data_IF_045151930932
#
_entry.id   IF_045151930932
#
_cell.length_a   1.000
_cell.length_b   1.000
_cell.length_c   1.000
_cell.angle_alpha   90.00
_cell.angle_beta   90.00
_cell.angle_gamma   90.00
#
_symmetry.space_group_name_H-M   'P 1'
#
loop_
_entity.id
_entity.type
_entity.pdbx_description
1 polymer ?
#
# COMPACT_ATOMS: atom_id res chain seq x y z
N UNK A 1 8.54 -27.41 4.18
CA UNK A 1 7.69 -26.53 4.23
C UNK A 1 8.25 -25.21 3.64
N UNK A 2 7.34 -24.53 2.76
CA UNK A 2 7.80 -23.14 1.67
C UNK A 2 7.26 -21.77 2.76
N UNK A 3 7.75 -21.40 3.41
CA UNK A 3 6.94 -19.97 3.49
C UNK A 3 6.77 -19.12 2.63
N UNK A 4 5.85 -19.02 2.43
CA UNK A 4 5.13 -18.10 0.98
C UNK A 4 4.86 -16.42 1.89
N UNK A 5 5.40 -15.94 0.82
CA UNK A 5 6.00 -14.25 1.39
C UNK A 5 4.82 -13.64 0.54
N UNK A 6 3.11 -13.09 1.11
CA UNK A 6 2.13 -12.63 1.36
C UNK A 6 2.28 -11.06 0.96
N UNK A 7 2.03 -10.39 0.18
CA UNK A 7 1.90 -8.52 -0.05
C UNK A 7 0.54 -8.43 0.09
N UNK A 8 -0.07 -7.83 0.75
CA UNK A 8 -1.29 -7.10 0.95
C UNK A 8 -1.41 -5.57 0.66
N UNK A 9 -2.42 -6.01 -0.63
CA UNK A 9 -2.85 -4.18 -0.98
C UNK A 9 -4.22 -4.16 -0.88
N UNK A 10 -4.56 -2.92 -0.03
CA UNK A 10 -5.97 -2.67 0.12
C UNK A 10 -5.89 -1.41 -1.49
N UNK A 11 -6.59 -1.98 -2.66
CA UNK A 11 -6.34 -1.64 -3.95
C UNK A 11 -7.47 -0.87 -3.81
N UNK A 12 -8.92 -0.83 -3.31
CA UNK A 12 -10.02 -0.03 -3.20
C UNK A 12 -9.94 1.24 -2.26
N UNK A 13 -9.37 1.49 -1.57
CA UNK A 13 -9.34 2.73 -0.67
C UNK A 13 -9.18 3.98 -1.51
N UNK A 14 -8.00 4.07 -2.57
CA UNK A 14 -7.31 5.61 -2.70
C UNK A 14 -8.34 6.93 -3.51
N UNK A 15 -9.48 6.77 -3.81
CA UNK A 15 -10.27 7.58 -4.67
C UNK A 15 -11.42 8.00 -4.06
N UNK A 16 -11.07 9.61 -2.80
CA UNK A 16 -11.79 10.52 -2.47
C UNK A 16 -11.33 10.96 -1.18
N UNK A 17 -10.69 10.75 -0.49
CA UNK A 17 -10.27 11.01 1.23
C UNK A 17 -9.79 12.23 1.47
N UNK A 18 -9.05 13.43 0.27
CA UNK A 18 -7.40 13.80 0.38
C UNK A 18 -8.02 15.06 1.16
N UNK A 19 -9.30 15.73 1.25
CA UNK A 19 -9.13 17.54 0.93
C UNK A 19 -9.32 17.94 2.62
N UNK A 20 -10.44 17.13 3.28
CA UNK A 20 -11.04 17.90 4.68
C UNK A 20 -10.13 17.02 5.93
N UNK A 21 -8.94 16.61 5.67
CA UNK A 21 -8.37 15.57 6.70
C UNK A 21 -7.21 16.53 7.53
N UNK A 22 -6.61 17.19 6.40
CA UNK A 22 -5.54 17.76 6.84
C UNK A 22 -5.29 19.31 7.54
N UNK A 23 -6.22 20.03 7.62
CA UNK A 23 -7.07 21.16 8.05
C UNK A 23 -6.93 20.53 9.48
N UNK A 24 -7.57 19.81 9.76
CA UNK A 24 -7.85 19.10 11.41
C UNK A 24 -6.60 18.38 11.67
N UNK A 25 -5.45 18.05 10.91
CA UNK A 25 -4.59 16.97 11.34
C UNK A 25 -2.87 18.07 11.78
N UNK A 26 -3.41 19.55 11.42
CA UNK A 26 -2.21 20.60 11.61
C UNK A 26 -2.17 20.99 13.69
N UNK A 27 -3.97 20.72 13.56
CA UNK A 27 -4.60 21.50 15.13
C UNK A 27 -4.34 20.69 16.04
N UNK A 28 -4.38 19.17 15.73
CA UNK A 28 -3.85 17.99 16.34
C UNK A 28 -2.97 17.54 16.79
N UNK A 29 -2.13 17.86 15.74
CA UNK A 29 -0.23 17.66 15.57
C UNK A 29 0.13 18.92 16.91
N UNK A 30 -0.46 19.69 16.98
CA UNK A 30 0.14 20.81 18.23
C UNK A 30 -0.39 20.53 19.79
N UNK A 31 -1.75 19.57 19.76
CA UNK A 31 -1.77 19.38 21.09
C UNK A 31 -1.10 18.19 21.71
N UNK A 32 -0.78 17.19 20.33
CA UNK A 32 0.31 16.02 20.68
C UNK A 32 1.36 16.76 21.33
N UNK A 33 1.83 17.35 20.38
CA UNK A 33 3.31 18.35 20.85
C UNK A 33 3.00 18.91 22.10
N UNK A 34 1.97 19.68 22.48
CA UNK A 34 1.92 20.24 23.85
C UNK A 34 1.64 18.78 25.30
N UNK A 35 0.71 18.40 24.55
CA UNK A 35 0.93 16.67 26.14
C UNK A 35 2.24 15.72 26.25
N UNK A 36 3.19 16.14 25.15
CA UNK A 36 4.57 15.82 25.20
C UNK A 36 5.15 16.62 26.44
N UNK A 37 5.08 17.68 26.65
CA UNK A 37 5.63 18.93 27.00
C UNK A 37 5.13 19.24 28.55
N UNK A 38 3.99 19.01 28.65
CA UNK A 38 3.07 19.82 29.75
C UNK A 38 2.74 18.52 30.99
N UNK A 39 3.76 17.57 30.69
CA UNK A 39 3.56 16.77 32.15
C UNK A 39 2.55 15.24 31.85
N UNK A 40 1.57 15.64 30.69
CA UNK A 40 0.72 14.59 30.33
C UNK A 40 1.19 12.64 30.48
N UNK A 41 2.12 13.33 29.88
CA UNK A 41 3.04 11.59 29.58
C UNK A 41 4.50 11.56 30.26
N UNK A 42 4.08 12.08 31.58
CA UNK A 42 5.20 11.86 32.26
C UNK A 42 6.30 10.31 32.85
N UNK A 43 5.48 9.56 32.34
CA UNK A 43 5.28 8.00 32.51
C UNK A 43 6.36 7.40 31.32
N UNK A 44 6.52 8.12 30.40
CA UNK A 44 7.24 8.03 29.52
C UNK A 44 9.04 8.78 29.93
N UNK A 45 9.86 7.53 29.01
CA UNK A 45 11.47 8.72 29.28
C UNK A 45 11.36 10.11 29.13
N UNK A 46 12.21 10.61 29.34
CA UNK A 46 12.34 11.99 29.31
C UNK A 46 13.14 11.78 27.83
N UNK A 47 13.97 11.08 27.64
CA UNK A 47 14.68 10.97 26.17
C UNK A 47 13.65 10.70 24.88
N UNK A 48 12.90 10.08 25.69
CA UNK A 48 11.72 9.41 24.28
C UNK A 48 10.86 10.63 24.05
N UNK A 49 10.39 11.06 25.16
CA UNK A 49 9.38 12.95 24.80
C UNK A 49 9.99 13.71 24.08
N UNK A 50 11.31 13.75 24.16
CA UNK A 50 12.15 14.96 23.26
C UNK A 50 12.62 14.28 22.04
N UNK A 51 12.78 13.01 21.50
CA UNK A 51 12.83 12.39 20.30
C UNK A 51 11.33 12.55 19.68
N UNK A 52 10.36 12.18 19.96
CA UNK A 52 8.99 12.57 19.54
C UNK A 52 8.83 13.71 19.85
N UNK A 53 9.08 14.50 20.12
CA UNK A 53 8.77 16.31 20.19
C UNK A 53 9.01 16.96 18.94
N UNK A 54 10.50 16.11 18.73
CA UNK A 54 11.36 16.93 17.60
C UNK A 54 10.94 16.28 16.38
N UNK A 55 10.20 14.81 16.70
CA UNK A 55 9.48 14.48 15.26
C UNK A 55 8.37 14.80 14.64
N UNK A 56 7.49 15.76 15.68
CA UNK A 56 6.55 16.11 15.19
C UNK A 56 6.67 17.58 14.63
N UNK A 57 6.87 17.56 13.35
CA UNK A 57 7.18 18.91 12.32
C UNK A 57 5.81 18.89 12.07
N UNK A 58 5.12 20.28 11.29
CA UNK A 58 4.00 21.22 10.88
C UNK A 58 3.59 20.09 9.96
N UNK A 59 4.61 19.49 8.88
CA UNK A 59 4.30 18.89 7.60
C UNK A 59 4.11 16.99 8.20
N UNK A 60 4.39 16.77 9.52
CA UNK A 60 4.00 15.34 10.17
C UNK A 60 2.92 14.34 9.28
N UNK A 61 1.69 15.58 9.71
CA UNK A 61 0.68 14.33 8.96
C UNK A 61 0.41 14.71 7.58
N UNK A 62 1.30 15.56 6.70
CA UNK A 62 0.91 15.19 5.30
C UNK A 62 1.58 14.14 4.41
N UNK A 63 3.03 14.09 5.64
CA UNK A 63 3.66 13.11 4.94
C UNK A 63 3.70 11.66 4.62
N UNK A 64 2.36 10.69 5.44
CA UNK A 64 1.59 9.49 4.66
C UNK A 64 0.71 9.69 3.91
N UNK A 65 -0.21 10.28 3.77
CA UNK A 65 -1.26 10.80 2.72
C UNK A 65 -0.26 11.05 1.36
N UNK A 66 0.81 12.01 1.37
CA UNK A 66 1.26 12.16 0.37
C UNK A 66 2.31 11.06 -0.09
N UNK A 67 2.66 10.35 0.76
CA UNK A 67 3.03 8.95 0.15
C UNK A 67 2.38 8.18 -0.47
N UNK A 68 1.23 8.28 0.35
CA UNK A 68 0.15 7.47 -0.52
C UNK A 68 -0.71 7.40 -1.85
N UNK A 69 -0.75 8.75 -1.98
CA UNK A 69 -1.03 9.16 -3.45
C UNK A 69 -0.01 8.96 -4.09
N UNK A 70 1.42 9.18 -4.20
CA UNK A 70 2.20 8.64 -4.61
C UNK A 70 2.33 7.16 -5.03
N UNK A 71 2.39 6.48 -4.12
CA UNK A 71 2.16 5.06 -4.36
C UNK A 71 0.74 4.60 -5.16
N UNK A 72 -0.25 5.52 -5.15
CA UNK A 72 -1.11 5.35 -5.77
C UNK A 72 -0.89 5.88 -7.55
N UNK A 73 -0.35 6.68 -7.59
CA UNK A 73 0.12 7.21 -9.13
C UNK A 73 1.20 6.13 -9.89
N UNK A 74 1.86 5.33 -8.86
CA UNK A 74 2.78 4.72 -9.32
C UNK A 74 1.75 3.64 -9.55
N UNK A 75 1.55 2.61 -8.79
CA UNK A 75 0.68 1.57 -9.36
C UNK A 75 -0.17 1.92 -10.45
N UNK A 76 -0.99 2.89 -10.77
CA UNK A 76 -1.84 3.08 -12.11
C UNK A 76 -0.63 3.46 -12.89
N UNK A 77 0.69 3.86 -12.94
CA UNK A 77 1.23 3.73 -13.98
C UNK A 77 1.79 2.68 -14.53
N UNK A 78 1.68 1.19 -13.25
CA UNK A 78 2.12 -0.04 -13.92
C UNK A 78 1.63 -0.71 -14.61
N UNK A 79 -0.18 -0.04 -13.71
CA UNK A 79 -1.21 -0.99 -14.60
C UNK A 79 -1.25 -0.37 -16.22
N UNK A 80 -1.04 0.44 -16.05
CA UNK A 80 -1.08 1.20 -17.63
C UNK A 80 -0.40 0.86 -18.51
N UNK A 81 1.36 0.51 -17.74
CA UNK A 81 2.27 -0.27 -18.92
C UNK A 81 2.48 -1.73 -18.77
N UNK A 82 2.16 -2.36 -18.05
CA UNK A 82 1.89 -3.97 -17.80
C UNK A 82 0.78 -4.41 -18.20
N UNK A 83 -0.40 -4.04 -18.64
CA UNK A 83 -1.51 -4.09 -19.35
C UNK A 83 -1.65 -3.96 -20.37
N UNK A 84 -1.19 -3.08 -21.25
CA UNK A 84 -1.29 -3.14 -22.64
C UNK A 84 -0.13 -3.63 -23.28
N UNK A 85 -0.81 -4.23 -24.28
CA UNK A 85 -0.61 -4.92 -25.68
C UNK A 85 -0.31 -4.54 -26.78
N UNK A 86 0.92 -5.15 -27.33
CA UNK A 86 1.55 -4.60 -28.27
C UNK A 86 0.53 -3.81 -29.54
N UNK A 87 -0.72 -4.35 -29.55
CA UNK A 87 -1.71 -3.71 -30.30
C UNK A 87 -2.18 -2.42 -29.69
N UNK A 88 -2.01 -2.10 -28.50
CA UNK A 88 -2.37 -0.97 -27.89
C UNK A 88 -3.58 -1.43 -26.64
N UNK A 89 -4.13 -2.39 -27.28
CA UNK A 89 -5.60 -2.80 -25.98
C UNK A 89 -4.82 -3.47 -24.88
N UNK A 90 -5.48 -3.07 -24.21
CA UNK A 90 -5.34 -3.63 -22.53
C UNK A 90 -5.56 -4.84 -22.03
N UNK A 91 -4.69 -5.56 -21.41
CA UNK A 91 -4.81 -7.07 -20.73
C UNK A 91 -5.98 -7.00 -19.75
N UNK A 92 -6.62 -8.15 -19.19
CA UNK A 92 -7.72 -8.38 -18.21
C UNK A 92 -6.79 -8.43 -16.96
N UNK A 93 -7.12 -7.53 -15.95
CA UNK A 93 -6.47 -8.26 -14.57
C UNK A 93 -6.93 -9.68 -13.65
N UNK A 94 -5.79 -10.10 -13.72
CA UNK A 94 -6.30 -11.59 -12.79
C UNK A 94 -6.37 -11.48 -11.45
N UNK A 95 -7.37 -11.41 -10.73
CA UNK A 95 -7.57 -11.89 -9.42
C UNK A 95 -7.12 -12.81 -9.11
N UNK A 96 -6.67 -12.97 -7.45
CA UNK A 96 -5.98 -14.07 -7.08
C UNK A 96 -6.42 -13.87 -5.66
N UNK A 97 -7.51 -14.52 -5.20
CA UNK A 97 -8.02 -14.66 -4.11
C UNK A 97 -7.29 -15.70 -2.98
N UNK A 98 -7.21 -15.25 -2.14
CA UNK A 98 -6.88 -16.25 -0.79
C UNK A 98 -7.49 -16.23 0.56
N UNK A 99 -7.63 -17.60 1.18
CA UNK A 99 -8.32 -17.49 2.55
C UNK A 99 -9.76 -17.47 1.93
N UNK A 100 -10.15 -16.40 3.28
CA UNK A 100 -11.30 -15.97 3.58
C UNK A 100 -11.59 -14.46 2.29
N UNK A 101 -12.24 -15.28 1.53
CA UNK A 101 -12.58 -13.81 -0.17
C UNK A 101 -13.21 -12.35 0.43
N UNK A 102 -13.39 -12.89 1.60
CA UNK A 102 -14.54 -11.32 2.10
C UNK A 102 -14.06 -10.95 3.46
N UNK A 103 -13.20 -9.81 3.94
CA UNK A 103 -12.95 -9.87 5.38
C UNK A 103 -14.07 -9.28 6.04
N UNK A 104 -14.57 -9.01 7.01
CA UNK A 104 -15.54 -8.12 7.98
C UNK A 104 -16.31 -7.16 7.49
N UNK A 105 -15.41 -6.05 6.84
CA UNK A 105 -15.70 -5.07 6.28
C UNK A 105 -16.20 -5.11 4.90
N UNK A 106 -16.62 -5.95 3.70
CA UNK A 106 -16.86 -6.24 2.47
C UNK A 106 -15.60 -6.15 1.64
N UNK A 107 -14.29 -6.43 2.13
CA UNK A 107 -13.22 -6.56 1.33
C UNK A 107 -12.79 -7.23 0.66
N UNK A 108 -12.47 -7.54 -0.83
CA UNK A 108 -12.13 -8.60 -0.92
C UNK A 108 -10.40 -8.29 -0.98
N UNK A 109 -9.79 -9.74 -0.67
CA UNK A 109 -8.36 -9.76 -0.40
C UNK A 109 -7.79 -10.46 -1.59
N UNK A 110 -7.15 -9.89 -2.13
CA UNK A 110 -6.35 -10.37 -3.61
C UNK A 110 -4.95 -9.75 -3.33
N UNK A 111 -4.49 -10.80 -4.75
CA UNK A 111 -3.40 -10.35 -5.41
C UNK A 111 -3.99 -10.21 -7.00
N UNK A 112 -3.19 -9.15 -7.66
CA UNK A 112 -3.81 -8.99 -8.98
C UNK A 112 -2.25 -9.09 -9.55
N UNK A 113 -2.49 -9.61 -10.88
CA UNK A 113 -1.54 -9.65 -11.99
C UNK A 113 -2.08 -9.73 -13.37
N UNK A 114 -1.27 -9.67 -14.45
CA UNK A 114 -1.64 -9.59 -16.01
C UNK A 114 -2.23 -10.78 -16.11
N UNK A 115 -3.59 -10.44 -16.55
CA UNK A 115 -3.75 -12.12 -17.33
C UNK A 115 -3.46 -12.13 -18.68
N UNK A 116 -2.96 -13.39 -19.05
CA UNK A 116 -2.44 -13.96 -20.15
C UNK A 116 -3.15 -14.92 -21.16
N UNK A 117 -3.87 -15.09 -22.15
CA UNK A 117 -4.61 -15.78 -22.39
C UNK A 117 -4.21 -16.82 -22.68
N UNK A 118 -2.94 -17.38 -23.06
CA UNK A 118 -1.84 -18.16 -23.31
C UNK A 118 -2.01 -19.07 -25.19
N UNK A 119 -2.80 -18.01 -25.61
CA UNK A 119 -3.00 -17.94 -26.98
C UNK A 119 -1.63 -17.55 -28.27
N UNK A 120 -1.54 -17.82 -29.08
CA UNK A 120 -0.37 -17.54 -29.81
C UNK A 120 -0.33 -15.92 -29.85
N UNK A 121 -1.48 -15.23 -30.09
CA UNK A 121 -1.14 -13.80 -29.53
C UNK A 121 -1.33 -12.89 -28.58
N UNK A 122 -1.39 -14.06 -27.62
CA UNK A 122 -0.60 -13.46 -25.81
C UNK A 122 -0.39 -14.81 -25.13
N UNK A 123 0.97 -15.07 -25.34
CA UNK A 123 1.70 -16.19 -24.93
C UNK A 123 1.62 -15.96 -23.65
N UNK A 124 1.62 -17.01 -22.86
CA UNK A 124 1.73 -16.95 -20.99
C UNK A 124 3.48 -16.92 -21.06
N UNK A 125 4.01 -16.08 -20.40
CA UNK A 125 4.93 -15.63 -20.15
C UNK A 125 5.92 -17.22 -19.62
N UNK A 126 7.33 -17.29 -19.90
CA UNK A 126 7.89 -18.41 -18.88
C UNK A 126 7.77 -17.86 -17.24
N UNK A 127 7.70 -19.47 -16.20
CA UNK A 127 7.35 -18.83 -14.87
C UNK A 127 7.78 -18.13 -14.24
N UNK A 128 9.53 -17.89 -14.50
CA UNK A 128 10.21 -16.91 -13.83
C UNK A 128 10.10 -15.26 -14.30
N UNK A 129 9.22 -15.23 -15.69
CA UNK A 129 9.52 -14.12 -16.28
C UNK A 129 8.99 -12.78 -15.54
N UNK A 130 9.73 -11.44 -15.13
CA UNK A 130 8.93 -10.78 -14.38
C UNK A 130 7.37 -10.20 -14.96
N UNK A 131 7.07 -9.93 -15.80
CA UNK A 131 5.82 -9.98 -16.92
C UNK A 131 4.97 -10.94 -15.89
N UNK A 132 5.12 -11.81 -15.44
CA UNK A 132 4.28 -12.63 -14.28
C UNK A 132 4.24 -12.09 -13.38
N UNK A 133 4.97 -11.58 -12.62
CA UNK A 133 4.90 -10.63 -11.30
C UNK A 133 3.64 -10.81 -10.91
N UNK A 134 2.77 -10.32 -9.53
CA UNK A 134 2.07 -9.97 -8.93
C UNK A 134 2.23 -8.32 -8.69
N UNK A 135 1.45 -7.21 -9.22
CA UNK A 135 1.00 -5.97 -9.38
C UNK A 135 1.45 -5.82 -7.18
N UNK A 136 1.25 -6.29 -6.74
CA UNK A 136 1.49 -6.22 -5.60
C UNK A 136 3.25 -6.65 -5.07
N UNK A 137 3.04 -7.49 -5.73
CA UNK A 137 5.52 -7.79 -5.26
C UNK A 137 5.72 -6.86 -6.13
N UNK A 138 5.54 -6.24 -7.29
CA UNK A 138 6.47 -5.25 -7.85
C UNK A 138 6.27 -3.80 -7.00
N UNK A 139 5.22 -3.97 -6.17
CA UNK A 139 5.09 -2.51 -5.54
C UNK A 139 5.88 -2.60 -4.45
N UNK A 140 5.74 -3.76 -3.92
CA UNK A 140 6.84 -4.06 -2.87
C UNK A 140 8.51 -4.03 -3.07
N UNK A 141 8.92 -4.35 -4.20
CA UNK A 141 10.18 -4.32 -4.75
C UNK A 141 10.87 -2.86 -5.23
N UNK A 142 9.42 -2.03 -5.63
CA UNK A 142 9.68 -0.78 -6.24
C UNK A 142 9.95 0.33 -4.71
N UNK A 143 9.59 -0.34 -3.39
CA UNK A 143 9.89 0.34 -2.19
C UNK A 143 8.41 1.15 -1.79
N UNK A 144 7.33 0.83 -2.63
CA UNK A 144 5.52 1.96 -2.85
C UNK A 144 4.87 0.95 -1.59
N UNK A 145 5.38 -0.36 -1.31
CA UNK A 145 4.55 -0.66 -0.08
C UNK A 145 6.28 -1.61 0.86
N UNK A 146 4.89 -2.07 2.10
CA UNK A 146 5.42 -2.93 2.90
C UNK A 146 4.94 -4.41 2.59
N UNK A 147 5.96 -5.17 2.97
CA UNK A 147 5.11 -6.91 3.66
C UNK A 147 4.16 -6.52 4.93
N UNK A 148 3.30 -7.31 4.51
CA UNK A 148 2.61 -7.64 5.72
C UNK A 148 2.68 -9.41 6.27
N UNK A 149 3.32 -9.57 7.52
CA UNK A 149 2.96 -11.14 7.85
C UNK A 149 1.96 -11.14 8.49
N UNK A 150 0.82 -12.23 7.87
CA UNK A 150 0.01 -12.92 8.31
C UNK A 150 0.01 -14.35 9.04
N UNK A 151 -0.51 -14.44 9.96
CA UNK A 151 -0.19 -15.19 10.98
C UNK A 151 -1.60 -16.13 12.13
N UNK A 152 -2.11 -17.04 11.69
CA UNK A 152 -1.92 -18.03 11.08
C UNK A 152 -2.23 -17.47 9.42
N UNK A 153 -1.32 -18.43 8.65
CA UNK A 153 -2.00 -18.18 7.12
C UNK A 153 -3.49 -18.80 7.16
N UNK A 154 -4.41 -17.40 6.52
CA UNK A 154 -5.05 -17.63 6.13
C UNK A 154 -5.67 -18.35 4.88
#
# INVERSE_FOLDING_TARGET
>A
MAAEQRVLFDVVGLVGWADPFLDVGVGRLGKHKARLRDGTYNALPQDLREYLTARITPDAAQRHPSAGKLAAEAHKSMLNTRLKRPDGSQRKLAVLATGEPVEGNGRLLAYTAPWFSGTASDPLPPREHPDRRTFNLDMVALGWAATFIIYPSL
#
